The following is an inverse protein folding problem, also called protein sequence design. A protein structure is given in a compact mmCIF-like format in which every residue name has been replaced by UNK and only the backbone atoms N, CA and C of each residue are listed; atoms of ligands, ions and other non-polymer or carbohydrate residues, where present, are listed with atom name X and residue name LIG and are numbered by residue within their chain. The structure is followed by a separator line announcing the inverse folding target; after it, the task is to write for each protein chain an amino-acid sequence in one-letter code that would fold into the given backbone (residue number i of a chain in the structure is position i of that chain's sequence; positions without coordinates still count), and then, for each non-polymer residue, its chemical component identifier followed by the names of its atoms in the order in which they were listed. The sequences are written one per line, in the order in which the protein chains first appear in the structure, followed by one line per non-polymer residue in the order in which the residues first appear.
data_IF_759863774232
#
_entry.id   IF_759863774232
#
_cell.length_a   1.000
_cell.length_b   1.000
_cell.length_c   1.000
_cell.angle_alpha   90.00
_cell.angle_beta   90.00
_cell.angle_gamma   90.00
#
_symmetry.space_group_name_H-M   'P 1'
#
loop_
_entity.id
_entity.type
_entity.pdbx_description
1 polymer ?
#
# COMPACT_ATOMS: atom_id res chain seq x y z
N UNK A 1 -16.38 42.38 -6.28
CA UNK A 1 -15.75 41.43 -5.19
C UNK A 1 -16.03 39.72 -5.46
N UNK A 2 -15.11 38.83 -5.59
CA UNK A 2 -15.58 37.37 -6.26
C UNK A 2 -15.24 36.86 -4.97
N UNK A 3 -16.72 35.77 -4.45
CA UNK A 3 -16.43 35.48 -3.42
C UNK A 3 -15.89 33.96 -3.96
N UNK A 4 -15.14 33.37 -3.24
CA UNK A 4 -14.88 31.82 -3.57
C UNK A 4 -15.66 30.86 -2.38
N UNK A 5 -16.66 30.32 -2.87
CA UNK A 5 -17.97 29.38 -2.14
C UNK A 5 -17.46 27.94 -2.11
N UNK A 6 -17.37 26.95 -1.06
CA UNK A 6 -16.81 25.46 -1.66
C UNK A 6 -18.39 25.37 -1.23
N UNK A 7 -18.96 24.08 -1.64
CA UNK A 7 -19.66 23.15 -1.18
C UNK A 7 -19.29 21.97 -1.00
N UNK A 8 -19.93 21.40 0.30
CA UNK A 8 -19.77 20.74 1.32
C UNK A 8 -21.06 19.73 1.49
N UNK A 9 -21.14 19.06 0.97
CA UNK A 9 -22.61 18.00 1.00
C UNK A 9 -23.99 19.56 0.26
N UNK A 10 -24.93 19.77 1.21
CA UNK A 10 -25.61 20.87 0.58
C UNK A 10 -25.51 22.05 1.34
N UNK A 11 -24.49 22.23 2.22
CA UNK A 11 -24.55 23.65 2.62
C UNK A 11 -23.01 24.17 1.56
N UNK A 12 -22.96 25.40 1.75
CA UNK A 12 -21.97 26.36 1.25
C UNK A 12 -21.30 27.13 1.79
N UNK A 13 -19.78 27.12 1.93
CA UNK A 13 -19.08 28.45 3.19
C UNK A 13 -17.85 28.83 2.23
N UNK A 14 -17.64 29.76 3.10
CA UNK A 14 -16.62 31.17 2.39
C UNK A 14 -15.08 30.62 2.27
N UNK A 15 -14.45 30.02 1.12
CA UNK A 15 -13.36 29.35 1.19
C UNK A 15 -12.62 29.67 2.47
N UNK A 16 -12.43 31.40 2.38
CA UNK A 16 -11.42 32.27 3.04
C UNK A 16 -12.01 32.34 4.62
N UNK A 17 -13.18 32.49 4.86
CA UNK A 17 -13.80 32.75 6.37
C UNK A 17 -14.22 31.67 7.04
N UNK A 18 -14.51 30.07 6.24
CA UNK A 18 -15.34 29.08 6.70
C UNK A 18 -16.69 29.15 7.23
N UNK A 19 -16.94 30.59 7.06
CA UNK A 19 -18.98 31.24 7.45
C UNK A 19 -19.67 30.03 6.55
N UNK A 20 -21.08 29.58 7.35
CA UNK A 20 -22.13 29.74 6.27
C UNK A 20 -22.75 30.87 5.08
N UNK A 21 -22.44 30.74 4.00
CA UNK A 21 -22.78 31.28 2.79
C UNK A 21 -23.93 31.03 2.36
N UNK A 22 -25.38 31.65 2.15
CA UNK A 22 -27.03 31.19 1.36
C UNK A 22 -26.12 32.15 0.13
N UNK A 23 -25.73 31.42 -0.84
CA UNK A 23 -25.53 32.14 -2.51
C UNK A 23 -27.10 32.41 -2.61
N UNK A 24 -27.21 34.01 -2.92
CA UNK A 24 -28.18 34.47 -3.88
C UNK A 24 -28.54 34.16 -5.30
N UNK A 25 -27.43 33.44 -6.39
CA UNK A 25 -27.90 33.08 -7.31
C UNK A 25 -27.33 31.05 -7.26
N UNK A 26 -27.87 30.60 -7.91
CA UNK A 26 -26.94 29.27 -7.81
C UNK A 26 -25.39 29.63 -9.00
N UNK A 27 -24.60 28.93 -7.86
CA UNK A 27 -23.11 29.21 -8.27
C UNK A 27 -22.68 28.47 -9.47
N UNK A 28 -22.41 29.59 -10.26
CA UNK A 28 -21.34 29.12 -11.34
C UNK A 28 -20.50 28.29 -11.08
N UNK A 29 -20.62 26.95 -11.76
CA UNK A 29 -19.22 26.08 -11.19
C UNK A 29 -17.88 26.40 -12.26
N UNK A 30 -17.32 26.79 -11.31
CA UNK A 30 -15.87 27.06 -12.72
C UNK A 30 -15.05 26.62 -12.61
N UNK A 31 -14.96 25.66 -13.92
CA UNK A 31 -13.42 24.88 -13.76
C UNK A 31 -12.10 25.25 -12.95
N UNK A 32 -11.72 25.15 -12.59
CA UNK A 32 -10.30 26.00 -11.67
C UNK A 32 -9.33 25.83 -13.08
N UNK A 33 -8.38 26.49 -13.17
CA UNK A 33 -7.71 26.69 -14.41
C UNK A 33 -6.50 25.77 -14.60
N UNK A 34 -5.44 25.58 -15.30
CA UNK A 34 -4.99 23.88 -14.97
C UNK A 34 -3.61 24.36 -13.93
N UNK A 35 -2.96 25.78 -13.92
CA UNK A 35 -2.42 26.33 -13.11
C UNK A 35 -3.08 26.41 -11.87
N UNK A 36 -4.30 26.59 -10.72
CA UNK A 36 -4.81 26.82 -9.75
C UNK A 36 -4.88 25.16 -9.23
N UNK A 37 -5.48 24.70 -9.96
CA UNK A 37 -5.46 22.91 -9.81
C UNK A 37 -4.26 22.38 -9.54
N UNK A 38 -2.96 22.98 -10.19
CA UNK A 38 -1.50 22.66 -9.81
C UNK A 38 -1.30 23.01 -8.43
N UNK A 39 -1.33 24.23 -8.14
CA UNK A 39 -0.97 24.75 -6.83
C UNK A 39 -1.97 24.06 -5.83
N UNK A 40 -3.31 24.00 -6.00
CA UNK A 40 -3.67 23.42 -5.34
C UNK A 40 -3.15 21.94 -4.50
N UNK A 41 -3.15 21.28 -5.13
CA UNK A 41 -2.28 19.90 -5.31
C UNK A 41 -1.46 20.02 -4.81
N UNK A 42 -0.40 20.63 -4.62
CA UNK A 42 0.62 20.70 -4.49
C UNK A 42 0.81 21.20 -3.01
N UNK A 43 -0.10 21.98 -2.52
CA UNK A 43 -0.58 22.70 -1.16
C UNK A 43 -1.74 21.11 -0.59
N UNK A 44 -1.97 20.27 -1.12
CA UNK A 44 -2.69 19.56 -0.12
C UNK A 44 -1.72 18.31 0.03
N UNK A 45 -0.55 17.89 -1.33
CA UNK A 45 0.14 17.00 -0.98
C UNK A 45 1.18 17.36 -0.02
N UNK A 46 1.65 18.75 0.26
CA UNK A 46 2.55 19.19 1.25
C UNK A 46 1.68 19.09 3.04
N UNK A 47 0.51 19.40 2.95
CA UNK A 47 -0.19 19.47 4.39
C UNK A 47 -0.08 17.80 4.54
N UNK A 48 -0.62 16.55 3.56
CA UNK A 48 -0.59 15.36 3.85
C UNK A 48 1.22 15.05 4.27
N UNK A 49 1.66 15.90 4.09
CA UNK A 49 3.22 15.31 4.72
C UNK A 49 3.57 15.87 6.22
N UNK A 50 2.41 16.66 6.78
CA UNK A 50 2.49 17.73 8.01
C UNK A 50 1.85 16.78 8.72
N UNK A 51 1.03 15.57 8.00
CA UNK A 51 -0.20 14.69 8.96
C UNK A 51 0.03 14.04 10.69
N UNK A 52 -0.83 14.23 11.14
CA UNK A 52 -0.57 14.23 13.02
C UNK A 52 -0.22 12.12 12.15
N UNK A 53 -1.17 11.54 11.62
CA UNK A 53 -1.14 10.62 10.99
C UNK A 53 0.21 9.99 10.60
N UNK A 54 1.12 9.02 10.95
CA UNK A 54 2.52 8.22 10.88
C UNK A 54 2.09 7.72 9.26
N UNK A 55 1.24 6.99 9.27
CA UNK A 55 0.64 6.38 8.10
C UNK A 55 0.48 7.35 6.82
N UNK A 56 -0.39 8.18 6.99
CA UNK A 56 -0.44 9.40 5.85
C UNK A 56 0.81 10.07 5.49
N UNK A 57 1.62 10.61 6.26
CA UNK A 57 2.91 10.78 6.46
C UNK A 57 3.90 10.07 5.48
N UNK A 58 3.83 8.62 5.73
CA UNK A 58 4.58 8.12 4.93
C UNK A 58 4.49 7.87 3.63
N UNK A 59 3.27 7.53 3.39
CA UNK A 59 2.53 7.43 2.14
C UNK A 59 2.37 8.73 1.72
N UNK A 60 2.28 9.70 1.98
CA UNK A 60 2.70 11.24 0.91
C UNK A 60 3.86 11.48 0.84
N UNK A 61 4.93 10.85 1.68
CA UNK A 61 6.45 10.91 1.51
C UNK A 61 6.48 10.51 0.31
N UNK A 62 6.27 9.01 0.71
CA UNK A 62 6.93 7.80 -1.31
C UNK A 62 6.03 8.72 -2.25
N UNK A 63 5.04 8.82 -2.18
CA UNK A 63 3.91 9.20 -3.27
C UNK A 63 4.78 10.56 -4.14
N UNK A 64 5.54 11.57 -3.43
CA UNK A 64 6.21 12.72 -3.45
C UNK A 64 7.71 12.51 -4.24
N UNK A 65 8.07 11.30 -3.57
CA UNK A 65 9.45 11.22 -3.80
C UNK A 65 9.22 10.00 -5.13
N UNK A 66 8.75 9.46 -5.27
CA UNK A 66 7.82 8.50 -6.76
C UNK A 66 7.88 9.10 -7.67
N UNK A 67 7.45 10.46 -7.74
CA UNK A 67 6.98 11.51 -8.65
C UNK A 67 8.23 12.21 -9.13
N UNK A 68 9.07 12.08 -8.41
CA UNK A 68 10.36 12.74 -8.67
C UNK A 68 10.54 14.20 -9.26
N UNK A 69 9.16 14.92 -8.96
CA UNK A 69 9.14 16.04 -9.17
C UNK A 69 10.21 17.00 -8.18
N UNK A 70 11.70 18.00 -8.62
CA UNK A 70 12.44 18.65 -8.07
C UNK A 70 11.61 19.89 -7.13
N UNK A 71 10.34 19.88 -7.34
CA UNK A 71 9.76 21.19 -6.67
C UNK A 71 9.49 20.53 -5.33
N UNK A 72 9.59 19.09 -5.36
CA UNK A 72 8.83 18.60 -3.69
C UNK A 72 10.50 18.35 -2.82
N UNK A 73 11.73 17.90 -3.63
CA UNK A 73 12.93 17.67 -3.10
C UNK A 73 13.19 18.65 -1.78
N UNK A 74 12.90 19.87 -2.09
CA UNK A 74 13.36 20.70 -0.88
C UNK A 74 12.40 20.61 0.70
N UNK A 75 11.06 20.38 0.31
CA UNK A 75 10.43 20.07 1.16
C UNK A 75 10.59 19.23 1.69
N UNK A 76 11.03 17.71 1.32
CA UNK A 76 11.40 16.51 1.64
C UNK A 76 12.28 16.18 2.25
N UNK A 77 13.93 16.98 1.85
CA UNK A 77 14.37 16.94 2.83
C UNK A 77 14.44 17.63 4.08
N UNK A 78 13.95 19.01 4.28
CA UNK A 78 13.38 19.66 5.32
C UNK A 78 12.50 18.90 6.27
N UNK A 79 11.67 18.34 5.80
CA UNK A 79 11.37 17.25 6.75
C UNK A 79 11.54 16.29 7.09
N UNK A 80 12.27 15.10 6.30
CA UNK A 80 13.16 14.54 6.74
C UNK A 80 14.48 14.18 8.05
N UNK A 81 14.86 15.61 8.13
CA UNK A 81 15.65 16.24 9.76
C UNK A 81 14.61 16.37 10.56
N UNK A 82 13.27 16.16 10.62
CA UNK A 82 12.37 16.65 11.68
C UNK A 82 11.65 15.56 12.37
N UNK A 83 11.72 14.63 11.35
CA UNK A 83 10.94 13.37 11.72
C UNK A 83 11.83 12.30 13.05
N UNK A 84 10.97 12.21 14.13
CA UNK A 84 11.55 11.50 15.11
C UNK A 84 11.35 10.21 15.21
N UNK A 85 10.22 9.31 14.49
CA UNK A 85 9.74 8.21 14.27
C UNK A 85 10.96 7.69 13.22
N UNK A 86 11.46 6.31 13.37
CA UNK A 86 12.38 5.57 12.86
C UNK A 86 11.90 5.54 11.82
N UNK A 87 10.50 4.84 11.60
CA UNK A 87 10.01 4.27 10.67
C UNK A 87 9.60 5.19 9.32
N UNK A 88 9.00 6.30 10.15
CA UNK A 88 8.76 7.83 9.39
C UNK A 88 9.60 8.45 8.71
N UNK A 89 10.87 8.84 9.58
CA UNK A 89 12.13 9.32 9.04
C UNK A 89 12.54 7.97 7.81
N UNK A 90 12.64 6.61 7.99
CA UNK A 90 13.40 5.82 6.78
C UNK A 90 12.43 5.96 5.18
N UNK A 91 11.32 6.00 5.59
CA UNK A 91 10.45 6.25 4.69
C UNK A 91 10.75 7.76 4.21
N UNK A 92 10.68 9.11 4.50
CA UNK A 92 11.22 10.25 4.08
C UNK A 92 12.93 10.27 3.60
N UNK A 93 13.51 9.50 4.13
CA UNK A 93 15.14 9.01 3.35
C UNK A 93 14.74 8.20 2.34
N UNK A 94 14.12 7.66 1.94
CA UNK A 94 13.87 6.60 1.30
C UNK A 94 13.11 7.61 -0.31
N UNK A 95 11.90 8.62 0.41
CA UNK A 95 11.26 9.20 -0.84
C UNK A 95 12.97 10.44 -1.23
N UNK A 96 13.28 10.99 -0.36
CA UNK A 96 14.21 12.30 -0.77
C UNK A 96 15.41 11.42 -2.19
N UNK A 97 16.54 10.08 -1.78
CA UNK A 97 17.31 9.14 -2.27
C UNK A 97 16.15 8.95 -3.63
N UNK A 98 15.27 8.72 -3.94
CA UNK A 98 14.33 8.37 -5.46
C UNK A 98 14.17 9.70 -5.62
N UNK A 99 13.88 10.71 -5.37
CA UNK A 99 13.71 11.78 -5.84
C UNK A 99 14.95 12.25 -6.41
N UNK A 100 16.09 12.05 -5.22
CA UNK A 100 17.61 12.59 -5.95
C UNK A 100 17.93 12.04 -7.01
N UNK A 101 17.85 10.31 -7.47
CA UNK A 101 18.36 10.03 -8.50
C UNK A 101 17.70 10.78 -9.96
N UNK A 102 16.73 11.15 -9.84
CA UNK A 102 16.54 12.08 -10.94
C UNK A 102 17.01 13.32 -10.60
N UNK A 103 16.82 13.74 -10.19
CA UNK A 103 17.25 15.62 -10.00
C UNK A 103 18.44 16.23 -9.47
N UNK A 104 19.42 14.84 -8.78
CA UNK A 104 20.65 15.23 -8.16
C UNK A 104 21.74 15.14 -8.53
N UNK A 105 23.44 16.04 -8.60
CA UNK A 105 23.90 16.04 -8.79
C UNK A 105 24.58 14.47 -8.70
N UNK A 106 25.52 13.92 -9.92
CA UNK A 106 26.39 13.22 -9.82
C UNK A 106 26.87 12.57 -8.53
N UNK A 107 27.25 13.48 -7.48
CA UNK A 107 27.58 12.65 -6.13
C UNK A 107 26.26 12.40 -5.42
N UNK A 108 25.18 13.02 -5.23
CA UNK A 108 24.08 12.90 -5.01
C UNK A 108 23.15 11.70 -5.45
N UNK A 109 22.87 11.20 -6.81
CA UNK A 109 22.85 9.97 -7.25
C UNK A 109 23.41 9.22 -6.73
N UNK A 110 24.92 8.96 -7.17
CA UNK A 110 25.67 8.40 -6.17
C UNK A 110 25.56 7.49 -4.78
N UNK A 111 25.12 8.94 -4.27
CA UNK A 111 24.72 8.23 -2.47
C UNK A 111 23.30 7.66 -2.33
N UNK A 112 22.67 8.56 -3.31
CA UNK A 112 21.00 7.89 -3.30
C UNK A 112 21.03 6.31 -3.58
N UNK A 113 21.81 6.24 -4.64
CA UNK A 113 22.08 4.35 -5.18
C UNK A 113 22.53 3.69 -3.15
N UNK A 114 23.34 4.35 -3.12
CA UNK A 114 23.62 3.91 -2.04
C UNK A 114 23.17 3.42 -0.88
N UNK A 115 22.04 4.86 -0.47
CA UNK A 115 21.17 4.56 0.38
C UNK A 115 20.10 3.70 0.42
N UNK A 116 19.77 3.44 -1.41
CA UNK A 116 18.46 3.06 -1.41
C UNK A 116 18.86 1.35 -1.23
N UNK A 117 20.07 1.23 -1.96
CA UNK A 117 20.69 -0.31 -1.87
C UNK A 117 21.03 -1.19 -0.07
N UNK A 118 21.62 0.15 0.80
CA UNK A 118 21.25 -0.14 2.15
C UNK A 118 19.94 -0.73 2.77
N UNK A 119 19.09 0.38 2.32
CA UNK A 119 17.80 0.16 2.45
C UNK A 119 17.01 -0.94 2.57
N UNK A 120 17.58 -1.79 1.05
CA UNK A 120 17.00 -2.25 0.34
C UNK A 120 15.56 -2.19 0.16
N UNK A 121 15.81 -1.04 -0.66
CA UNK A 121 14.12 -0.73 -1.28
C UNK A 121 14.21 -1.33 -2.61
N UNK A 122 13.04 -1.81 -2.44
CA UNK A 122 11.95 -2.30 -3.85
C UNK A 122 11.58 -1.94 -4.63
N UNK A 123 10.99 -0.71 -4.17
CA UNK A 123 10.42 0.32 -4.95
C UNK A 123 11.60 1.27 -5.79
N UNK A 124 12.87 1.30 -5.12
CA UNK A 124 13.72 2.03 -5.77
C UNK A 124 14.60 1.08 -7.29
N UNK A 125 13.98 -0.23 -6.98
CA UNK A 125 14.81 -0.63 -8.28
C UNK A 125 14.48 0.24 -9.55
N UNK A 126 14.03 0.16 -9.91
CA UNK A 126 13.01 0.39 -11.37
C UNK A 126 13.45 2.06 -11.42
N UNK A 127 13.86 2.89 -10.23
CA UNK A 127 14.61 4.18 -10.33
C UNK A 127 16.07 4.06 -10.30
N UNK A 128 16.65 3.10 -9.89
CA UNK A 128 18.03 2.89 -10.55
C UNK A 128 18.12 2.88 -11.35
N UNK A 129 17.59 1.41 -11.94
CA UNK A 129 17.98 1.29 -12.95
C UNK A 129 17.49 1.69 -14.55
N UNK A 130 16.57 2.93 -14.24
CA UNK A 130 16.70 4.08 -14.90
C UNK A 130 18.02 5.18 -14.77
N UNK A 131 17.63 5.31 -13.95
CA UNK A 131 19.06 6.49 -13.78
C UNK A 131 20.35 5.77 -14.47
N UNK A 132 21.07 4.54 -14.29
CA UNK A 132 21.69 4.25 -14.70
C UNK A 132 22.10 4.09 -16.50
N UNK A 133 20.84 3.43 -16.79
CA UNK A 133 19.90 3.35 -18.58
C UNK A 133 19.90 5.02 -19.12
N UNK A 134 19.80 5.77 -18.34
CA UNK A 134 19.16 7.08 -19.15
C UNK A 134 20.03 7.62 -20.23
N UNK A 135 20.57 7.24 -21.35
CA UNK A 135 21.54 8.00 -22.28
C UNK A 135 20.69 9.79 -21.94
N UNK A 136 20.63 10.24 -21.36
CA UNK A 136 20.99 11.63 -21.01
C UNK A 136 21.89 12.49 -21.32
N UNK A 137 22.43 14.14 -21.12
CA UNK A 137 23.38 14.62 -21.02
C UNK A 137 24.86 13.86 -20.17
N UNK A 138 24.43 13.72 -18.95
CA UNK A 138 25.02 12.63 -18.31
C UNK A 138 25.48 11.56 -18.54
N UNK A 139 26.23 10.56 -19.04
CA UNK A 139 26.90 9.47 -18.79
C UNK A 139 27.05 9.04 -17.80
N UNK A 140 26.31 7.80 -17.03
CA UNK A 140 26.40 6.97 -15.99
C UNK A 140 28.11 7.08 -15.54
N UNK A 141 28.49 7.40 -14.77
CA UNK A 141 29.57 7.26 -14.44
C UNK A 141 29.97 5.77 -13.72
N UNK A 142 31.27 4.70 -14.15
CA UNK A 142 31.60 3.59 -13.36
C UNK A 142 31.05 3.16 -12.36
N UNK A 143 31.57 4.12 -11.50
CA UNK A 143 31.39 4.03 -10.23
C UNK A 143 29.71 4.09 -10.09
N UNK A 144 29.10 5.16 -10.68
CA UNK A 144 27.73 4.44 -10.23
C UNK A 144 27.10 3.11 -10.67
N UNK A 145 27.47 2.75 -11.74
CA UNK A 145 27.14 1.59 -12.65
C UNK A 145 27.56 0.65 -11.59
N UNK A 146 28.60 0.81 -10.37
CA UNK A 146 29.36 -0.80 -9.83
C UNK A 146 28.52 0.00 -8.74
N UNK A 147 27.96 1.02 -8.36
CA UNK A 147 26.90 1.05 -6.95
C UNK A 147 25.82 0.25 -7.06
N UNK A 148 25.15 0.61 -8.17
CA UNK A 148 23.98 -0.06 -9.16
C UNK A 148 23.88 -1.29 -8.66
N UNK A 149 24.69 -2.39 -9.26
CA UNK A 149 25.45 -3.95 -9.10
C UNK A 149 25.35 -4.17 -7.58
N UNK A 150 25.90 -3.38 -6.67
CA UNK A 150 26.14 -3.45 -5.51
C UNK A 150 24.61 -3.45 -4.56
N UNK A 151 23.68 -2.44 -4.82
CA UNK A 151 22.72 -2.05 -4.73
C UNK A 151 21.47 -2.79 -5.19
N UNK A 152 21.58 -4.13 -6.35
CA UNK A 152 20.69 -4.58 -6.92
C UNK A 152 20.88 -6.12 -6.20
N UNK A 153 22.39 -6.36 -6.02
CA UNK A 153 22.40 -7.66 -4.90
C UNK A 153 21.94 -7.38 -3.67
N UNK A 154 21.98 -6.45 -3.33
CA UNK A 154 21.40 -6.04 -1.54
C UNK A 154 19.81 -6.31 -1.57
N UNK A 155 19.31 -5.46 -2.67
CA UNK A 155 17.51 -5.90 -2.89
C UNK A 155 17.13 -7.33 -3.47
N UNK A 156 17.88 -7.81 -4.49
CA UNK A 156 17.52 -8.99 -4.39
C UNK A 156 17.68 -10.24 -3.82
N UNK A 157 18.94 -10.29 -3.08
CA UNK A 157 18.99 -10.90 -1.83
C UNK A 157 17.91 -10.96 -0.80
N UNK A 158 17.69 -9.73 -0.61
CA UNK A 158 16.50 -9.33 0.67
C UNK A 158 15.78 -9.86 0.33
N UNK A 159 14.83 -9.55 -0.93
CA UNK A 159 13.90 -10.33 -1.86
C UNK A 159 13.74 -11.48 -1.93
N UNK A 160 14.75 -12.00 -2.27
CA UNK A 160 14.88 -13.72 -1.99
C UNK A 160 14.50 -14.38 -1.01
N UNK A 161 15.22 -14.11 0.53
CA UNK A 161 14.69 -14.26 1.59
C UNK A 161 13.34 -13.64 1.98
N UNK A 162 12.64 -12.92 1.91
CA UNK A 162 11.14 -12.61 2.16
C UNK A 162 10.37 -13.69 1.53
N UNK A 163 10.70 -13.65 0.14
CA UNK A 163 9.76 -14.76 -0.91
C UNK A 163 9.74 -16.39 -0.56
N UNK A 164 11.10 -16.63 0.24
CA UNK A 164 11.56 -17.93 0.75
C UNK A 164 10.70 -18.08 1.53
N UNK A 165 10.60 -17.16 2.81
CA UNK A 165 9.86 -16.97 3.89
C UNK A 165 8.23 -16.82 4.01
N UNK A 166 7.81 -16.23 2.90
CA UNK A 166 6.51 -16.18 2.43
C UNK A 166 6.09 -16.96 2.04
N UNK A 167 7.11 -18.42 0.65
CA UNK A 167 6.87 -19.41 0.08
C UNK A 167 6.97 -20.55 1.32
N UNK A 168 7.63 -20.42 2.20
CA UNK A 168 7.57 -21.54 3.59
C UNK A 168 6.50 -21.18 4.20
N UNK A 169 5.67 -20.01 4.42
CA UNK A 169 4.92 -19.77 5.09
C UNK A 169 3.36 -20.23 4.29
N UNK A 170 3.35 -19.94 3.01
CA UNK A 170 1.86 -20.60 2.55
C UNK A 170 2.37 -21.88 2.09
N UNK A 171 3.47 -22.62 2.03
CA UNK A 171 3.24 -24.19 1.84
C UNK A 171 2.99 -24.72 3.14
N UNK A 172 3.39 -24.64 4.16
CA UNK A 172 3.03 -24.66 5.56
C UNK A 172 1.32 -24.64 6.17
N UNK A 173 0.98 -23.30 5.54
CA UNK A 173 -0.63 -22.98 5.48
C UNK A 173 -1.29 -24.21 5.01
N UNK A 174 -1.07 -24.71 3.56
CA UNK A 174 -1.35 -24.98 3.13
C UNK A 174 -1.42 -26.54 2.93
N UNK A 175 -0.09 -26.95 3.34
CA UNK A 175 0.03 -28.49 3.98
C UNK A 175 -0.83 -28.50 5.16
N UNK A 176 -1.43 -27.84 6.05
CA UNK A 176 -1.98 -27.85 7.65
C UNK A 176 -3.45 -28.22 7.28
N UNK A 177 -4.22 -27.65 6.15
CA UNK A 177 -5.07 -27.78 5.41
C UNK A 177 -5.44 -29.02 5.33
N UNK A 178 -4.82 -29.68 4.30
CA UNK A 178 -4.46 -30.77 3.32
C UNK A 178 -4.59 -31.95 4.50
N UNK A 179 -3.85 -31.57 5.43
CA UNK A 179 -3.89 -32.45 6.64
C UNK A 179 -5.22 -32.99 7.34
N UNK A 180 -5.78 -31.36 7.71
CA UNK A 180 -6.89 -31.22 8.25
C UNK A 180 -8.46 -32.54 7.16
N UNK A 181 -8.04 -32.49 6.11
CA UNK A 181 -8.92 -33.31 5.29
C UNK A 181 -8.52 -34.51 5.62
N UNK A 182 -7.15 -34.99 5.50
CA UNK A 182 -6.96 -35.90 5.28
C UNK A 182 -7.35 -36.73 6.53
N UNK A 183 -7.47 -36.44 7.89
CA UNK A 183 -7.53 -36.39 9.17
C UNK A 183 -8.91 -36.50 9.07
N UNK A 184 -9.91 -35.75 8.37
CA UNK A 184 -11.49 -35.85 8.71
C UNK A 184 -11.61 -37.19 7.38
N UNK A 185 -11.34 -37.32 6.47
CA UNK A 185 -11.19 -38.00 5.72
C UNK A 185 -10.95 -39.84 5.82
N UNK A 186 -9.61 -39.85 7.00
CA UNK A 186 -8.99 -41.38 7.11
C UNK A 186 -10.37 -41.46 8.68
N UNK A 187 -10.71 -40.70 9.66
CA UNK A 187 -11.94 -40.71 10.43
C UNK A 187 -12.97 -41.58 9.77
N UNK A 188 -13.41 -40.82 8.88
CA UNK A 188 -14.87 -41.34 8.43
C UNK A 188 -14.91 -42.45 7.51
N UNK A 189 -13.75 -43.01 6.88
CA UNK A 189 -13.32 -43.79 6.21
C UNK A 189 -12.95 -45.08 7.35
N UNK A 190 -12.26 -45.08 8.66
CA UNK A 190 -12.26 -45.76 9.26
C UNK A 190 -13.36 -46.32 10.13
N UNK A 191 -14.13 -45.57 10.47
CA UNK A 191 -15.58 -45.58 10.87
C UNK A 191 -16.27 -46.40 10.17
N UNK A 192 -16.88 -46.24 9.38
CA UNK A 192 -17.95 -46.23 7.91
C UNK A 192 -17.62 -47.75 6.94
N UNK A 193 -16.43 -47.54 6.99
CA UNK A 193 -15.88 -48.64 5.93
C UNK A 193 -15.87 -48.41 4.29
N UNK A 194 -16.43 -47.23 4.03
CA UNK A 194 -17.17 -46.70 2.70
C UNK A 194 -16.31 -45.48 2.67
N UNK A 195 -15.65 -44.89 1.18
CA UNK A 195 -15.34 -44.21 0.76
C UNK A 195 -16.43 -43.30 0.39
N UNK A 196 -16.54 -42.10 1.40
CA UNK A 196 -17.41 -40.83 0.74
C UNK A 196 -17.30 -39.72 0.44
N UNK A 197 -17.55 -40.35 -0.99
CA UNK A 197 -17.18 -39.43 -1.94
C UNK A 197 -18.15 -37.54 -2.28
N UNK A 198 -18.81 -37.53 -1.07
CA UNK A 198 -19.25 -36.18 -0.97
C UNK A 198 -18.00 -35.39 -0.37
N UNK A 199 -17.09 -35.99 0.67
CA UNK A 199 -16.10 -35.32 1.41
C UNK A 199 -15.15 -33.81 0.25
N UNK A 200 -15.41 -33.95 -0.69
CA UNK A 200 -14.75 -32.76 -1.63
C UNK A 200 -16.44 -31.38 -2.12
N UNK A 201 -17.39 -32.00 -1.72
CA UNK A 201 -18.74 -31.32 -1.54
C UNK A 201 -18.61 -30.51 -0.41
N UNK A 202 -18.81 -31.30 0.50
CA UNK A 202 -18.42 -30.70 2.05
C UNK A 202 -17.61 -29.51 2.46
N UNK A 203 -16.16 -29.59 1.79
CA UNK A 203 -15.02 -28.61 1.35
C UNK A 203 -15.78 -27.43 0.76
N UNK A 204 -16.11 -27.55 -0.39
CA UNK A 204 -17.31 -26.76 -0.87
C UNK A 204 -17.98 -25.98 -0.55
N UNK A 205 -18.92 -26.06 0.39
CA UNK A 205 -19.68 -26.04 0.98
C UNK A 205 -19.16 -25.05 2.07
N UNK A 206 -18.33 -25.51 2.94
CA UNK A 206 -17.34 -24.81 4.08
C UNK A 206 -17.05 -23.94 3.41
N UNK A 207 -16.61 -23.80 2.00
CA UNK A 207 -15.40 -22.86 1.31
C UNK A 207 -16.53 -21.67 1.24
N UNK A 208 -17.48 -21.96 0.52
CA UNK A 208 -18.36 -21.08 -0.01
C UNK A 208 -19.07 -20.45 1.13
N UNK A 209 -19.44 -21.43 2.41
CA UNK A 209 -20.00 -20.16 3.45
C UNK A 209 -19.22 -19.23 4.06
N UNK A 210 -17.94 -19.91 4.01
CA UNK A 210 -16.66 -18.85 4.87
C UNK A 210 -17.27 -17.51 4.01
N UNK A 211 -16.90 -17.66 2.69
CA UNK A 211 -17.14 -16.55 1.64
C UNK A 211 -18.30 -15.58 1.58
N UNK A 212 -19.54 -16.27 1.63
CA UNK A 212 -20.83 -15.28 2.38
C UNK A 212 -20.10 -14.71 3.62
N UNK A 213 -19.95 -15.01 4.41
CA UNK A 213 -19.64 -14.52 5.57
C UNK A 213 -18.80 -13.29 5.78
N UNK A 214 -17.64 -13.31 4.58
CA UNK A 214 -16.81 -12.47 4.45
C UNK A 214 -17.50 -11.29 3.62
N UNK A 215 -18.21 -11.71 2.40
CA UNK A 215 -18.96 -10.57 1.98
C UNK A 215 -19.84 -9.71 2.80
N UNK A 216 -20.50 -11.15 3.25
CA UNK A 216 -21.68 -10.05 4.74
C UNK A 216 -20.66 -8.88 5.56
N UNK A 217 -19.33 -9.31 5.78
CA UNK A 217 -18.73 -8.61 7.02
C UNK A 217 -18.24 -7.11 6.47
N UNK A 218 -17.83 -7.25 4.74
CA UNK A 218 -17.13 -6.83 3.85
C UNK A 218 -18.54 -5.66 4.18
N UNK A 219 -19.41 -5.65 3.30
CA UNK A 219 -20.87 -4.73 3.48
C UNK A 219 -20.94 -4.28 4.60
N UNK A 220 -20.90 -4.77 5.86
CA UNK A 220 -21.77 -4.35 7.25
C UNK A 220 -20.56 -3.68 7.80
N UNK A 221 -19.07 -3.86 7.85
CA UNK A 221 -18.20 -3.13 8.30
C UNK A 221 -16.72 -2.46 7.29
N UNK A 222 -17.20 -2.64 6.10
CA UNK A 222 -15.99 -2.08 5.36
C UNK A 222 -14.64 -2.81 5.11
N UNK A 223 -13.97 -2.95 4.11
CA UNK A 223 -13.13 -3.76 4.33
C UNK A 223 -11.81 -3.76 4.65
N UNK A 224 -11.71 -1.95 5.30
CA UNK A 224 -10.40 -1.49 6.02
C UNK A 224 -10.99 -1.43 7.74
N UNK A 225 -12.14 -2.18 8.01
CA UNK A 225 -12.22 -2.14 9.54
C UNK A 225 -11.57 -3.10 10.62
N UNK A 226 -10.99 -2.43 11.76
CA UNK A 226 -10.03 -3.47 11.84
C UNK A 226 -11.54 -4.68 12.83
N UNK A 227 -12.85 -4.65 12.28
CA UNK A 227 -13.47 -5.45 12.74
C UNK A 227 -13.65 -6.46 11.69
N UNK A 228 -13.49 -5.81 10.97
CA UNK A 228 -13.34 -7.10 9.37
C UNK A 228 -12.83 -8.21 9.54
N UNK A 229 -11.25 -8.29 10.25
CA UNK A 229 -10.72 -9.42 10.52
C UNK A 229 -11.46 -10.55 11.21
N UNK A 230 -12.52 -10.48 11.94
CA UNK A 230 -13.19 -11.43 13.04
C UNK A 230 -14.12 -12.19 11.93
N UNK A 231 -14.52 -11.96 10.69
CA UNK A 231 -15.40 -13.07 9.87
C UNK A 231 -14.84 -14.31 9.70
N UNK A 232 -13.56 -14.28 9.66
CA UNK A 232 -12.97 -15.32 10.10
C UNK A 232 -13.48 -16.63 11.36
N UNK A 233 -13.53 -16.24 12.57
CA UNK A 233 -13.55 -16.51 13.74
C UNK A 233 -15.47 -16.88 13.92
N UNK A 234 -15.98 -15.80 13.33
CA UNK A 234 -16.86 -16.25 12.79
C UNK A 234 -17.69 -17.30 11.54
N UNK A 235 -16.71 -17.38 10.75
CA UNK A 235 -17.27 -18.35 9.42
C UNK A 235 -17.09 -19.84 9.90
N UNK A 236 -15.93 -20.15 10.98
CA UNK A 236 -15.20 -21.49 11.28
C UNK A 236 -17.00 -22.24 11.93
N UNK A 237 -17.69 -21.62 13.10
CA UNK A 237 -19.19 -22.03 13.46
C UNK A 237 -19.68 -22.49 12.32
N UNK A 238 -19.79 -21.24 11.65
CA UNK A 238 -21.18 -21.37 10.95
C UNK A 238 -20.91 -22.10 9.42
N UNK A 239 -19.55 -22.37 8.92
CA UNK A 239 -19.68 -23.42 7.98
C UNK A 239 -19.63 -24.88 8.52
N UNK A 240 -18.94 -24.93 10.04
CA UNK A 240 -19.66 -26.74 10.39
C UNK A 240 -21.19 -27.08 10.68
N UNK A 241 -21.86 -25.47 11.27
CA UNK A 241 -23.11 -26.24 11.41
C UNK A 241 -23.90 -25.91 9.95
N UNK A 242 -23.53 -25.23 9.16
CA UNK A 242 -24.00 -25.53 7.42
C UNK A 242 -23.87 -27.32 7.10
N UNK A 243 -22.11 -27.11 7.03
CA UNK A 243 -21.91 -28.59 6.94
C UNK A 243 -22.50 -29.86 7.45
N UNK A 244 -22.72 -29.82 8.93
CA UNK A 244 -23.48 -30.48 9.90
C UNK A 244 -24.99 -31.23 9.26
N UNK A 245 -25.67 -29.76 8.77
CA UNK A 245 -26.95 -29.80 8.54
C UNK A 245 -27.43 -30.60 7.02
N UNK A 246 -26.42 -30.16 5.97
CA UNK A 246 -26.29 -31.21 4.68
C UNK A 246 -26.08 -32.12 5.16
N UNK A 247 -25.09 -32.45 5.68
CA UNK A 247 -24.49 -34.13 6.18
C UNK A 247 -25.75 -34.97 6.32
N UNK A 248 -26.98 -34.40 7.58
CA UNK A 248 -27.53 -35.05 8.31
C UNK A 248 -28.79 -35.70 7.30
#
# INVERSE_FOLDING_TARGET
DTIIIIKDGEAFSNLLTGEAVVPATEPKVDRPSRKLRKTLKRIVDLIDLSSPDFDKRIEAALKLGLSQNPQYLPDLKARAKRQEDSNTRRAFDEAVAISELANGSIEERLAAIRILGSMKSFRARDYIEHCIATDGDTKPTDEMVTAAKRAFAEIDSHQKMVDFIGTLFRGLSLGSVLLLVSYGLAITFGQMGVINMAHGEFIAIGGYTTYIVQNKFASAFGEGSSVYGYYFITAIPLAFMVSAIVGA
#
